data_IF_239220053859
#
_entry.id   IF_239220053859
#
_cell.length_a   1.000
_cell.length_b   1.000
_cell.length_c   1.000
_cell.angle_alpha   90.00
_cell.angle_beta   90.00
_cell.angle_gamma   90.00
#
_symmetry.space_group_name_H-M   'P 1'
#
loop_
_entity.id
_entity.type
_entity.pdbx_description
1 polymer ?
#
# COMPACT_ATOMS: atom_id res chain seq x y z
N UNK A 1 4.51 -64.31 -6.49
CA UNK A 1 3.14 -64.33 -5.41
C UNK A 1 2.91 -62.72 -4.72
N UNK A 2 4.85 -61.76 -4.14
CA UNK A 2 4.22 -60.92 -4.34
C UNK A 2 4.03 -59.49 -4.88
N UNK A 3 4.15 -59.95 -6.68
CA UNK A 3 4.17 -58.72 -7.64
C UNK A 3 2.11 -58.47 -7.24
N UNK A 4 1.52 -59.27 -7.11
CA UNK A 4 -0.12 -59.28 -7.49
C UNK A 4 -0.57 -58.55 -6.08
N UNK A 5 -0.39 -58.27 -5.13
CA UNK A 5 -0.67 -58.29 -3.89
C UNK A 5 -0.56 -56.42 -3.46
N UNK A 6 0.54 -56.34 -4.14
CA UNK A 6 0.71 -54.69 -3.96
C UNK A 6 -0.40 -53.65 -4.57
N UNK A 7 -1.00 -54.59 -5.99
CA UNK A 7 -1.73 -53.28 -6.89
C UNK A 7 -3.39 -53.45 -6.16
N UNK A 8 -3.64 -54.76 -5.18
CA UNK A 8 -4.86 -55.21 -4.63
C UNK A 8 -4.97 -54.12 -3.46
N UNK A 9 -3.89 -53.78 -2.88
CA UNK A 9 -4.19 -52.84 -1.23
C UNK A 9 -3.67 -51.68 -1.84
N UNK A 10 -3.31 -51.39 -2.95
CA UNK A 10 -3.30 -49.74 -3.26
C UNK A 10 -4.47 -49.11 -3.69
N UNK A 11 -5.24 -49.84 -4.63
CA UNK A 11 -6.76 -49.55 -4.94
C UNK A 11 -7.65 -49.34 -3.64
N UNK A 12 -7.96 -49.52 -2.60
CA UNK A 12 -8.96 -49.51 -1.62
C UNK A 12 -7.87 -48.28 -0.87
N UNK A 13 -6.85 -48.47 -0.62
CA UNK A 13 -6.02 -47.22 0.30
C UNK A 13 -6.11 -45.89 -0.36
N UNK A 14 -6.14 -46.11 -2.05
CA UNK A 14 -5.88 -44.45 -2.83
C UNK A 14 -7.71 -44.36 -2.19
N UNK A 15 -8.79 -45.23 -2.70
CA UNK A 15 -10.27 -44.86 -2.36
C UNK A 15 -10.32 -44.02 -1.00
N UNK A 16 -9.72 -44.67 -0.23
CA UNK A 16 -9.83 -44.38 1.34
C UNK A 16 -8.92 -42.48 1.68
N UNK A 17 -8.07 -42.68 0.90
CA UNK A 17 -7.35 -41.36 0.98
C UNK A 17 -8.13 -40.63 -0.24
N UNK A 18 -8.90 -40.99 -1.05
CA UNK A 18 -9.57 -39.79 -1.92
C UNK A 18 -11.03 -39.56 -0.85
N UNK A 19 -11.60 -40.72 -0.61
CA UNK A 19 -12.58 -40.39 0.11
C UNK A 19 -12.57 -39.16 1.31
N UNK A 20 -11.78 -39.88 1.91
CA UNK A 20 -11.41 -38.82 3.55
C UNK A 20 -10.92 -37.37 3.39
N UNK A 21 -10.35 -37.38 2.16
CA UNK A 21 -9.87 -35.92 1.09
C UNK A 21 -10.99 -35.52 0.89
N UNK A 22 -11.88 -35.88 0.43
CA UNK A 22 -13.28 -35.39 -0.24
C UNK A 22 -13.99 -34.93 1.08
N UNK A 23 -14.15 -35.79 1.98
CA UNK A 23 -14.97 -35.06 3.50
C UNK A 23 -14.42 -34.27 4.12
N UNK A 24 -13.31 -33.90 4.08
CA UNK A 24 -12.19 -33.74 5.21
C UNK A 24 -13.33 -32.31 5.09
N UNK A 25 -13.49 -31.62 6.30
CA UNK A 25 -14.34 -30.36 6.47
C UNK A 25 -13.12 -29.19 6.50
N UNK A 26 -13.51 -28.49 5.94
CA UNK A 26 -12.79 -26.96 6.52
C UNK A 26 -12.85 -26.22 7.57
N UNK A 27 -11.82 -25.78 8.11
CA UNK A 27 -11.76 -25.41 9.62
C UNK A 27 -12.82 -24.35 9.25
N UNK A 28 -13.53 -23.49 10.20
CA UNK A 28 -14.41 -22.38 10.52
C UNK A 28 -12.98 -21.30 9.92
N UNK A 29 -13.87 -20.25 9.50
CA UNK A 29 -13.23 -18.99 9.81
C UNK A 29 -12.95 -18.25 11.20
N UNK A 30 -11.73 -17.86 10.94
CA UNK A 30 -11.21 -17.53 12.63
C UNK A 30 -12.32 -16.05 12.93
N UNK A 31 -12.81 -15.75 14.08
CA UNK A 31 -13.89 -14.88 14.43
C UNK A 31 -14.71 -14.91 13.08
N UNK A 32 -15.01 -15.56 12.38
CA UNK A 32 -15.96 -15.41 11.42
C UNK A 32 -15.40 -14.80 9.89
N UNK A 33 -14.27 -14.02 9.95
CA UNK A 33 -13.94 -13.50 8.77
C UNK A 33 -12.19 -14.25 8.41
N UNK A 34 -11.48 -14.89 9.30
CA UNK A 34 -9.74 -15.11 8.94
C UNK A 34 -10.22 -16.59 8.02
N UNK A 35 -9.67 -16.49 6.85
CA UNK A 35 -10.13 -17.74 6.32
C UNK A 35 -8.79 -18.73 6.66
N UNK A 36 -8.94 -20.05 6.85
CA UNK A 36 -7.97 -20.99 7.54
C UNK A 36 -7.44 -21.57 6.19
N UNK A 37 -6.60 -22.50 5.69
CA UNK A 37 -6.28 -23.21 5.34
C UNK A 37 -6.97 -24.46 5.00
N UNK A 38 -8.03 -24.41 3.75
CA UNK A 38 -8.55 -25.77 3.79
C UNK A 38 -7.88 -26.88 2.71
N UNK A 39 -8.80 -27.99 2.28
CA UNK A 39 -8.45 -29.02 2.18
C UNK A 39 -7.68 -28.85 0.37
N UNK A 40 -7.95 -28.06 -0.44
CA UNK A 40 -7.26 -27.60 -2.01
C UNK A 40 -6.36 -26.56 -1.51
N UNK A 41 -6.26 -26.51 -0.21
CA UNK A 41 -4.84 -25.21 0.12
C UNK A 41 -3.53 -25.09 -1.16
N UNK A 42 -2.97 -26.27 -0.94
CA UNK A 42 -1.83 -26.56 -1.48
C UNK A 42 -1.71 -26.74 -3.21
N UNK A 43 -2.70 -26.86 -3.89
CA UNK A 43 -3.13 -27.31 -5.23
C UNK A 43 -3.21 -25.56 -5.53
N UNK A 44 -4.19 -24.75 -5.15
CA UNK A 44 -4.22 -23.30 -5.19
C UNK A 44 -2.89 -22.25 -4.74
N UNK A 45 -1.95 -22.61 -3.71
CA UNK A 45 -0.96 -22.55 -3.90
C UNK A 45 0.11 -22.20 -5.02
N UNK A 46 0.29 -23.32 -5.39
CA UNK A 46 1.22 -23.83 -6.38
C UNK A 46 0.47 -23.18 -7.67
N UNK A 47 -0.84 -23.56 -7.88
CA UNK A 47 -1.30 -22.85 -8.96
C UNK A 47 -1.00 -21.17 -9.45
N UNK A 48 -1.29 -20.45 -8.30
CA UNK A 48 -1.21 -18.92 -8.20
C UNK A 48 0.34 -18.81 -8.41
N UNK A 49 1.00 -19.26 -7.29
CA UNK A 49 2.86 -19.23 -6.88
C UNK A 49 3.30 -19.02 -8.68
N UNK A 50 2.66 -20.17 -9.43
CA UNK A 50 3.24 -20.11 -10.78
C UNK A 50 3.16 -19.35 -11.58
N UNK A 51 1.51 -18.94 -11.55
CA UNK A 51 1.16 -17.78 -12.42
C UNK A 51 1.51 -16.14 -11.88
N UNK A 52 1.66 -16.21 -10.91
CA UNK A 52 2.58 -14.99 -10.19
C UNK A 52 3.53 -15.40 -10.52
N UNK A 53 4.35 -16.62 -10.41
CA UNK A 53 6.00 -16.10 -10.77
C UNK A 53 6.72 -16.01 -12.50
N UNK A 54 5.32 -16.58 -12.99
CA UNK A 54 5.09 -16.24 -14.63
C UNK A 54 5.01 -14.74 -15.12
N UNK A 55 3.84 -14.09 -14.36
CA UNK A 55 4.01 -12.69 -14.63
C UNK A 55 4.90 -11.93 -14.08
N UNK A 56 5.34 -12.22 -12.95
CA UNK A 56 7.02 -11.41 -12.94
C UNK A 56 8.06 -11.76 -14.01
N UNK A 57 8.05 -12.97 -13.92
CA UNK A 57 9.41 -13.14 -14.78
C UNK A 57 8.84 -12.40 -16.33
N UNK A 58 7.90 -12.31 -17.01
CA UNK A 58 7.02 -11.46 -18.08
C UNK A 58 7.50 -10.21 -18.09
N UNK A 59 7.12 -9.96 -17.40
CA UNK A 59 7.10 -8.39 -16.70
C UNK A 59 8.93 -7.99 -16.71
N UNK A 60 9.69 -8.56 -15.86
CA UNK A 60 11.18 -8.56 -16.13
C UNK A 60 11.55 -8.86 -17.36
N UNK A 61 11.36 -9.57 -18.49
CA UNK A 61 12.08 -9.35 -19.74
C UNK A 61 11.62 -8.69 -20.22
N UNK A 62 10.25 -8.06 -20.25
CA UNK A 62 9.59 -7.06 -21.00
C UNK A 62 10.61 -6.02 -20.19
N UNK A 63 10.60 -5.66 -19.07
CA UNK A 63 11.97 -4.80 -18.86
C UNK A 63 13.43 -4.52 -19.57
N UNK A 64 13.97 -5.88 -19.33
CA UNK A 64 15.40 -5.92 -19.90
C UNK A 64 15.10 -5.28 -21.36
N UNK A 65 14.33 -5.77 -22.53
CA UNK A 65 13.98 -5.54 -23.65
C UNK A 65 13.46 -3.91 -23.65
N UNK A 66 13.07 -3.62 -23.09
CA UNK A 66 12.90 -1.91 -22.73
C UNK A 66 14.09 -1.03 -23.14
N UNK A 67 15.09 -1.49 -22.18
CA UNK A 67 16.14 -1.31 -21.68
C UNK A 67 17.41 -1.62 -22.84
N UNK A 68 17.05 -2.77 -23.53
CA UNK A 68 18.49 -3.28 -23.99
C UNK A 68 18.06 -2.95 -25.72
N UNK A 69 16.74 -2.80 -26.46
CA UNK A 69 16.56 -2.71 -27.79
C UNK A 69 15.76 -1.04 -28.19
N UNK A 70 16.52 -0.23 -26.44
CA UNK A 70 16.29 0.86 -26.88
C UNK A 70 14.88 1.53 -27.70
N UNK A 71 13.96 0.35 -27.83
CA UNK A 71 12.79 0.65 -28.90
C UNK A 71 11.76 2.41 -28.37
N UNK A 72 12.60 3.45 -28.92
CA UNK A 72 12.19 4.67 -28.99
C UNK A 72 12.38 4.75 -30.24
N UNK A 73 10.59 5.29 -31.13
CA UNK A 73 11.21 5.97 -32.54
C UNK A 73 11.94 7.40 -32.30
N UNK A 74 11.85 7.81 -31.44
CA UNK A 74 12.04 9.38 -30.78
C UNK A 74 13.41 9.85 -30.32
N UNK A 75 14.19 8.65 -30.03
CA UNK A 75 15.93 8.86 -29.26
C UNK A 75 15.49 8.95 -28.00
N UNK A 76 14.45 8.94 -27.16
CA UNK A 76 14.70 9.33 -25.58
C UNK A 76 13.74 8.26 -24.82
N UNK A 77 15.04 8.09 -24.12
CA UNK A 77 14.87 6.49 -22.96
C UNK A 77 13.05 6.27 -22.00
N UNK A 78 12.82 5.59 -22.71
CA UNK A 78 11.54 4.93 -22.06
C UNK A 78 11.11 4.54 -20.84
N UNK A 79 12.77 4.70 -19.49
CA UNK A 79 12.23 4.21 -18.51
C UNK A 79 11.56 5.52 -18.15
N UNK A 80 11.47 6.27 -18.30
CA UNK A 80 10.56 7.31 -18.07
C UNK A 80 9.19 7.33 -18.36
N UNK A 81 8.90 6.73 -19.64
CA UNK A 81 7.33 6.71 -20.31
C UNK A 81 6.49 6.06 -18.93
N UNK A 82 6.83 4.89 -18.79
CA UNK A 82 6.11 3.95 -17.83
C UNK A 82 6.02 5.08 -16.41
N UNK A 83 6.69 5.77 -16.15
CA UNK A 83 6.91 5.79 -15.11
C UNK A 83 6.06 7.49 -15.02
N UNK A 84 6.12 7.67 -15.81
CA UNK A 84 5.09 9.31 -16.34
C UNK A 84 3.96 8.63 -16.24
N UNK A 85 3.43 7.87 -17.24
CA UNK A 85 1.98 7.34 -17.55
C UNK A 85 1.75 7.35 -16.25
N UNK A 86 2.10 6.33 -15.34
CA UNK A 86 1.71 6.18 -14.21
C UNK A 86 2.02 7.06 -12.94
N UNK A 87 2.20 8.14 -13.31
CA UNK A 87 1.77 9.49 -12.47
C UNK A 87 1.50 10.75 -13.16
N UNK A 88 0.52 10.46 -14.62
CA UNK A 88 -0.50 10.60 -15.18
C UNK A 88 -2.17 10.61 -13.79
N UNK A 89 -2.51 11.53 -13.65
CA UNK A 89 -4.11 11.92 -13.39
C UNK A 89 -5.10 11.14 -13.97
N UNK A 90 -5.13 9.91 -13.26
CA UNK A 90 -6.07 8.80 -12.98
C UNK A 90 -7.34 9.89 -13.67
N UNK A 91 -8.48 8.95 -14.85
CA UNK A 91 -9.58 9.69 -15.33
C UNK A 91 -10.68 8.61 -14.46
N UNK A 92 -11.00 9.80 -13.65
CA UNK A 92 -12.42 9.16 -12.52
C UNK A 92 -13.40 8.57 -13.23
N UNK A 93 -13.49 8.35 -14.17
CA UNK A 93 -15.12 7.75 -14.92
C UNK A 93 -16.22 8.27 -14.51
N UNK A 94 -17.32 7.49 -14.63
CA UNK A 94 -18.58 7.76 -14.35
C UNK A 94 -18.60 6.71 -12.82
N UNK A 95 -17.76 6.39 -12.61
CA UNK A 95 -17.56 5.12 -11.38
C UNK A 95 -17.45 6.15 -10.12
N UNK A 96 -18.60 6.45 -9.32
CA UNK A 96 -18.90 7.07 -8.13
C UNK A 96 -18.43 6.61 -6.85
N UNK A 97 -17.57 5.65 -7.29
CA UNK A 97 -16.20 5.16 -6.12
C UNK A 97 -15.24 5.11 -6.67
N UNK A 98 -15.04 6.04 -8.02
CA UNK A 98 -13.72 5.90 -8.56
C UNK A 98 -12.72 6.87 -7.56
N UNK A 99 -10.73 6.60 -7.59
CA UNK A 99 -10.64 7.42 -6.60
C UNK A 99 -9.35 7.40 -7.32
N UNK A 100 -8.75 8.61 -6.97
CA UNK A 100 -7.01 8.97 -7.51
C UNK A 100 -6.55 9.56 -6.56
N UNK A 101 -5.60 8.95 -5.45
CA UNK A 101 -5.27 9.70 -4.82
C UNK A 101 -3.69 9.92 -4.24
N UNK A 102 -3.36 11.17 -3.76
CA UNK A 102 -1.72 11.24 -3.13
C UNK A 102 -1.93 11.37 -2.21
N UNK A 103 -0.74 10.82 -1.15
CA UNK A 103 -0.39 10.52 0.14
C UNK A 103 0.86 10.71 0.55
N UNK A 104 0.86 11.34 1.78
CA UNK A 104 2.40 11.80 1.76
C UNK A 104 2.44 11.36 3.78
N UNK A 105 3.37 10.75 4.60
CA UNK A 105 3.47 10.34 5.43
C UNK A 105 5.34 10.51 6.20
N UNK A 106 5.60 11.77 6.48
CA UNK A 106 6.71 12.47 7.05
C UNK A 106 6.92 12.33 8.73
N UNK A 107 8.04 11.77 9.16
CA UNK A 107 8.09 11.41 10.71
C UNK A 107 9.70 12.11 10.88
N UNK A 108 9.94 12.90 11.72
CA UNK A 108 11.34 12.97 12.06
C UNK A 108 11.63 12.29 13.49
N UNK A 109 12.89 11.71 13.75
CA UNK A 109 13.20 11.29 15.16
C UNK A 109 13.24 12.13 16.25
N UNK A 110 12.85 13.42 15.95
CA UNK A 110 12.14 14.68 17.08
C UNK A 110 10.83 14.61 17.43
N UNK A 111 9.87 13.81 16.69
CA UNK A 111 8.43 13.34 16.80
C UNK A 111 7.82 14.97 15.83
N UNK A 112 9.00 15.48 14.77
CA UNK A 112 7.82 16.13 13.83
C UNK A 112 7.16 15.81 12.81
N UNK A 113 6.18 15.71 12.34
CA UNK A 113 5.29 14.85 11.61
C UNK A 113 4.71 16.14 10.88
N UNK A 114 4.50 15.08 9.52
CA UNK A 114 3.73 15.94 8.15
C UNK A 114 3.00 14.68 7.52
N UNK A 115 1.82 14.89 7.72
CA UNK A 115 0.49 14.03 7.40
C UNK A 115 0.10 14.57 5.98
N UNK A 116 0.10 14.31 4.72
CA UNK A 116 -1.47 14.41 3.89
C UNK A 116 -1.75 13.99 3.03
N UNK A 117 -3.00 14.45 2.59
CA UNK A 117 -4.08 13.28 1.81
C UNK A 117 -4.36 14.01 0.82
N UNK A 118 -4.57 13.92 -0.49
CA UNK A 118 -5.41 14.40 -1.27
C UNK A 118 -6.21 13.38 -2.32
N UNK A 119 -7.36 12.75 -1.99
CA UNK A 119 -8.00 12.25 -3.04
C UNK A 119 -8.90 12.59 -4.21
N UNK A 120 -8.95 13.02 -5.10
CA UNK A 120 -9.81 12.86 -6.22
C UNK A 120 -10.96 12.16 -6.22
N UNK A 121 -12.32 12.63 -6.29
CA UNK A 121 -13.58 12.24 -6.39
C UNK A 121 -14.31 12.35 -7.80
N UNK A 122 -14.99 11.65 -8.28
CA UNK A 122 -16.08 12.45 -9.03
C UNK A 122 -17.14 13.31 -8.52
N UNK A 123 -17.24 14.22 -9.22
CA UNK A 123 -18.54 15.47 -8.91
C UNK A 123 -17.20 16.46 -8.08
N UNK A 124 -16.14 17.09 -8.78
CA UNK A 124 -15.65 17.88 -8.05
C UNK A 124 -15.46 18.23 -6.50
N UNK A 125 -14.89 16.59 -5.97
CA UNK A 125 -14.56 16.84 -4.78
C UNK A 125 -13.85 15.99 -4.48
N UNK A 126 -12.95 16.29 -3.05
CA UNK A 126 -11.65 15.61 -2.94
C UNK A 126 -12.25 15.37 -1.09
N UNK A 127 -11.08 14.45 -1.20
CA UNK A 127 -11.23 13.55 0.64
C UNK A 127 -9.28 13.95 0.87
N UNK A 128 -9.78 15.07 2.02
CA UNK A 128 -8.43 15.82 2.28
C UNK A 128 -8.02 15.97 3.42
N UNK A 129 -6.78 16.11 3.70
CA UNK A 129 -6.92 16.50 5.25
C UNK A 129 -4.71 16.81 4.96
N UNK A 130 -4.37 17.99 6.17
CA UNK A 130 -3.14 17.85 6.60
C UNK A 130 -3.06 17.82 7.91
N UNK A 131 -1.89 17.16 8.41
CA UNK A 131 -1.85 17.17 9.81
C UNK A 131 -0.29 17.76 10.10
N UNK A 132 0.01 18.57 11.02
CA UNK A 132 1.45 19.06 11.10
C UNK A 132 1.84 18.79 12.37
N UNK A 133 2.91 18.78 12.82
CA UNK A 133 3.64 19.03 14.01
C UNK A 133 5.17 19.17 14.06
N UNK A 134 5.41 20.12 14.43
CA UNK A 134 7.15 20.73 14.17
C UNK A 134 7.71 21.24 15.64
N UNK A 135 8.59 21.41 16.03
CA UNK A 135 9.47 21.50 17.08
C UNK A 135 9.03 23.07 17.45
N UNK A 136 8.27 22.85 18.91
CA UNK A 136 7.96 23.71 19.39
C UNK A 136 6.94 23.96 19.68
N UNK A 137 6.07 23.42 18.56
CA UNK A 137 4.56 23.87 18.00
C UNK A 137 3.69 22.20 18.66
N UNK A 138 2.56 22.79 18.83
CA UNK A 138 1.42 21.74 18.93
C UNK A 138 0.83 21.12 17.30
N UNK A 139 0.13 19.66 17.69
CA UNK A 139 -0.58 19.01 16.43
C UNK A 139 -1.36 20.69 16.07
N UNK A 140 -1.04 20.39 14.38
CA UNK A 140 -2.11 21.64 14.00
C UNK A 140 -2.54 20.48 13.03
N UNK A 141 -4.27 20.50 12.90
CA UNK A 141 -5.11 20.04 11.88
C UNK A 141 -5.72 21.29 10.84
N UNK A 142 -5.24 20.39 9.37
CA UNK A 142 -6.35 21.35 8.46
C UNK A 142 -8.14 21.64 8.59
N UNK A 143 -8.67 23.20 8.73
CA UNK A 143 -9.52 23.93 8.86
C UNK A 143 -10.98 22.52 8.80
N UNK A 144 -11.00 21.36 7.90
CA UNK A 144 -12.09 20.96 7.44
C UNK A 144 -12.32 19.42 8.64
N UNK A 145 -11.43 19.57 9.04
CA UNK A 145 -11.10 17.99 10.04
C UNK A 145 -11.92 18.57 11.26
N UNK A 146 -13.17 17.08 11.81
CA UNK A 146 -12.34 15.91 11.06
C UNK A 146 -13.05 15.37 10.21
N UNK A 147 -14.05 16.14 9.67
CA UNK A 147 -14.27 16.00 7.87
C UNK A 147 -12.97 16.32 6.95
N UNK A 148 -12.86 15.10 5.99
CA UNK A 148 -12.01 15.09 4.78
C UNK A 148 -12.82 15.14 3.60
N UNK A 149 -14.23 15.41 3.07
CA UNK A 149 -14.78 15.65 2.55
C UNK A 149 -14.76 16.92 1.31
N UNK A 150 -14.04 17.40 0.82
CA UNK A 150 -14.27 18.90 0.62
C UNK A 150 -14.51 19.19 -1.49
N UNK A 151 -15.53 20.29 -1.33
CA UNK A 151 -15.80 20.37 -2.76
C UNK A 151 -14.79 21.28 -3.44
N UNK A 152 -14.20 21.02 -4.48
CA UNK A 152 -13.41 21.99 -5.21
C UNK A 152 -13.95 22.79 -6.22
N UNK A 153 -13.75 24.13 -6.43
CA UNK A 153 -14.02 25.18 -7.13
C UNK A 153 -12.57 25.78 -7.76
N UNK A 154 -13.31 26.26 -9.43
CA UNK A 154 -12.68 26.71 -10.12
C UNK A 154 -11.24 26.42 -10.18
N UNK A 155 -9.77 27.15 -10.12
CA UNK A 155 -8.95 26.40 -10.45
C UNK A 155 -8.67 25.12 -10.01
N UNK A 156 -8.82 24.60 -9.00
CA UNK A 156 -9.06 23.68 -7.55
C UNK A 156 -9.35 22.27 -8.56
N UNK A 157 -10.61 22.65 -9.93
CA UNK A 157 -11.18 20.98 -10.26
C UNK A 157 -10.38 20.54 -10.90
N UNK A 158 -10.36 19.51 -10.51
CA UNK A 158 -9.25 18.23 -11.08
C UNK A 158 -8.12 17.71 -10.81
N UNK A 159 -7.60 19.37 -9.85
CA UNK A 159 -5.90 19.12 -9.88
C UNK A 159 -6.21 18.71 -8.42
N UNK A 160 -4.48 18.20 -7.71
CA UNK A 160 -4.61 17.79 -6.54
C UNK A 160 -3.90 19.10 -5.59
N UNK A 161 -5.39 19.85 -5.73
CA UNK A 161 -5.15 21.53 -4.86
C UNK A 161 -6.99 21.60 -4.24
N UNK A 162 -6.65 21.99 -3.30
CA UNK A 162 -8.29 22.15 -2.18
C UNK A 162 -7.67 23.42 -0.92
N UNK A 163 -8.14 24.28 -1.12
CA UNK A 163 -8.31 25.41 -0.19
C UNK A 163 -6.83 25.50 0.63
N UNK A 164 -6.10 26.08 -0.19
CA UNK A 164 -4.76 26.14 0.62
C UNK A 164 -3.37 24.98 -0.09
N UNK A 165 -4.54 23.95 0.22
CA UNK A 165 -3.26 22.40 0.49
C UNK A 165 -2.72 22.14 -1.63
N UNK A 166 -1.88 22.64 -1.94
CA UNK A 166 -1.48 21.95 -3.47
C UNK A 166 -0.14 20.93 -3.76
N UNK A 167 -0.76 19.93 -4.44
CA UNK A 167 0.19 18.69 -4.21
C UNK A 167 0.66 18.92 -6.10
N UNK A 168 2.40 19.09 -6.41
CA UNK A 168 2.50 18.89 -7.62
C UNK A 168 3.52 18.65 -8.23
N UNK A 169 3.25 17.10 -8.95
CA UNK A 169 4.36 16.64 -9.21
C UNK A 169 5.49 17.88 -10.03
N UNK A 170 6.33 17.28 -9.72
CA UNK A 170 7.76 18.02 -10.07
C UNK A 170 8.73 17.30 -11.67
N UNK A 171 9.18 15.47 -10.73
CA UNK A 171 9.36 14.57 -12.08
C UNK A 171 8.83 13.60 -11.42
N UNK A 172 8.19 12.82 -12.62
CA UNK A 172 7.62 11.49 -12.39
C UNK A 172 8.70 10.71 -11.48
N UNK A 173 7.78 10.14 -10.49
CA UNK A 173 8.86 9.27 -9.16
C UNK A 173 9.78 9.55 -9.11
N UNK A 174 10.34 10.88 -8.87
CA UNK A 174 11.40 11.63 -8.21
C UNK A 174 11.22 12.62 -7.14
N UNK A 175 10.31 13.25 -7.67
CA UNK A 175 10.52 15.09 -7.07
C UNK A 175 8.73 15.49 -7.16
N UNK A 176 8.57 15.86 -6.09
CA UNK A 176 7.05 16.55 -5.67
C UNK A 176 7.14 17.57 -4.74
N UNK A 177 6.47 18.63 -5.28
CA UNK A 177 6.14 20.02 -4.27
C UNK A 177 4.56 19.13 -3.68
N UNK A 178 5.12 19.77 -2.06
CA UNK A 178 3.73 19.72 -1.33
C UNK A 178 3.85 21.59 -0.42
N UNK A 179 2.77 22.06 -0.84
CA UNK A 179 2.61 23.45 -0.33
C UNK A 179 0.97 23.53 0.35
N UNK A 180 1.64 24.46 1.35
CA UNK A 180 0.15 24.89 1.95
C UNK A 180 0.17 26.20 2.35
N UNK A 181 -1.14 26.79 2.04
CA UNK A 181 -1.00 28.81 2.64
C UNK A 181 -2.60 28.53 3.15
N UNK A 182 -2.93 28.93 4.46
CA UNK A 182 -3.94 29.10 4.97
C UNK A 182 -3.98 28.93 6.69
N UNK A 183 -4.85 29.13 6.93
CA UNK A 183 -5.27 28.93 8.60
C UNK A 183 -5.31 27.03 8.72
N UNK A 184 -4.65 26.80 10.12
CA UNK A 184 -5.02 25.33 10.30
C UNK A 184 -5.05 25.63 12.19
N UNK A 185 -6.04 25.00 12.45
CA UNK A 185 -6.71 24.77 13.91
C UNK A 185 -5.64 23.93 14.93
N UNK A 186 -5.63 23.93 16.08
CA UNK A 186 -5.04 23.46 17.18
C UNK A 186 -5.60 22.44 17.58
N UNK A 187 -4.92 21.07 17.91
CA UNK A 187 -5.43 20.04 18.29
C UNK A 187 -5.86 19.95 19.55
N UNK A 188 -5.66 20.99 20.99
CA UNK A 188 -6.00 21.29 21.74
C UNK A 188 -7.33 22.47 21.81
N UNK A 189 -7.40 22.87 21.10
CA UNK A 189 -8.57 23.79 21.42
C UNK A 189 -9.05 24.42 19.57
N UNK A 190 -10.03 23.76 18.44
CA UNK A 190 -10.26 23.87 17.74
C UNK A 190 -11.15 25.50 17.25
N UNK A 191 -11.44 25.90 18.01
CA UNK A 191 -11.79 27.59 17.91
C UNK A 191 -10.15 28.22 17.48
N UNK A 192 -9.34 27.91 18.43
CA UNK A 192 -7.75 28.67 17.55
C UNK A 192 -7.38 28.24 16.43
N UNK A 193 -6.67 29.54 15.38
CA UNK A 193 -6.39 29.22 14.58
C UNK A 193 -4.85 29.79 14.51
N UNK A 194 -3.95 29.22 13.91
CA UNK A 194 -2.38 30.12 13.38
C UNK A 194 -2.50 29.93 11.57
N UNK A 195 -1.84 30.66 11.68
CA UNK A 195 -1.21 31.45 9.92
C UNK A 195 -0.20 30.13 8.96
N UNK A 196 -0.64 29.47 8.61
CA UNK A 196 0.42 28.25 7.91
C UNK A 196 0.85 28.68 6.47
N UNK A 197 2.10 28.85 6.51
CA UNK A 197 2.89 28.40 4.89
C UNK A 197 4.26 27.71 5.25
N UNK A 198 3.17 26.66 4.26
CA UNK A 198 4.66 25.40 4.01
C UNK A 198 4.81 25.58 2.61
N UNK A 199 6.29 25.18 2.33
CA UNK A 199 6.68 24.74 0.78
C UNK A 199 8.18 23.66 1.45
N UNK A 200 7.63 22.34 0.65
CA UNK A 200 8.50 21.10 0.95
C UNK A 200 8.59 20.28 -0.61
N UNK A 201 9.99 19.77 -0.68
CA UNK A 201 9.97 19.31 -1.90
C UNK A 201 10.44 18.13 -1.25
N UNK A 202 9.53 17.13 -1.60
CA UNK A 202 9.56 15.41 -1.54
C UNK A 202 10.25 15.24 -2.58
N UNK A 203 11.61 14.31 -2.31
CA UNK A 203 11.95 13.88 -2.92
C UNK A 203 12.64 12.36 -2.81
N UNK A 204 13.11 11.39 -3.74
CA UNK A 204 13.65 9.60 -3.71
C UNK A 204 14.82 9.26 -4.02
N UNK A 205 15.64 8.69 -3.51
CA UNK A 205 16.68 8.06 -4.10
C UNK A 205 16.08 6.44 -4.38
N UNK A 206 15.29 6.04 -4.29
CA UNK A 206 14.62 4.85 -3.53
C UNK A 206 13.73 4.99 -5.08
N UNK A 207 13.66 3.52 -6.02
CA UNK A 207 12.69 3.42 -6.99
C UNK A 207 11.17 2.74 -6.00
N UNK A 208 10.01 3.17 -6.83
CA UNK A 208 8.81 2.94 -6.62
C UNK A 208 8.85 1.05 -6.48
N UNK A 209 7.43 0.95 -5.31
CA UNK A 209 7.41 -0.41 -5.09
C UNK A 209 5.77 -0.60 -5.87
N UNK A 210 5.84 -0.96 -7.08
CA UNK A 210 4.78 -1.30 -7.64
C UNK A 210 3.84 -2.66 -6.98
N UNK A 211 2.52 -2.17 -5.81
CA UNK A 211 2.08 -3.38 -5.48
C UNK A 211 1.70 -4.68 -6.41
N UNK A 212 0.81 -4.56 -7.81
CA UNK A 212 0.35 -5.09 -8.77
C UNK A 212 1.74 -6.35 -9.55
N UNK A 213 2.43 -5.73 -9.16
CA UNK A 213 3.89 -6.57 -10.39
C UNK A 213 5.32 -7.16 -9.36
N UNK A 214 5.51 -6.53 -7.97
CA UNK A 214 6.05 -6.41 -7.47
C UNK A 214 6.06 -7.21 -6.25
N UNK A 215 5.08 -7.43 -5.54
CA UNK A 215 4.35 -8.36 -4.13
C UNK A 215 5.30 -9.98 -4.25
N UNK A 216 5.44 -10.16 -3.36
CA UNK A 216 5.65 -11.65 -3.06
C UNK A 216 5.21 -12.45 -4.05
N UNK A 217 5.56 -13.33 -4.55
CA UNK A 217 4.50 -14.13 -5.60
C UNK A 217 4.17 -15.61 -4.55
N UNK A 218 4.86 -15.82 -3.34
CA UNK A 218 4.58 -16.62 -2.35
C UNK A 218 3.73 -16.15 -1.23
N UNK A 219 3.54 -14.86 -0.89
CA UNK A 219 2.98 -14.11 -0.03
C UNK A 219 1.23 -14.36 -0.56
N UNK A 220 1.66 -13.47 -1.59
CA UNK A 220 -0.13 -13.79 -2.34
C UNK A 220 -1.01 -14.81 -2.74
N UNK A 221 0.40 -15.83 -3.01
CA UNK A 221 -0.05 -16.98 -3.40
C UNK A 221 -0.58 -18.05 -1.85
N UNK A 222 -0.43 -17.61 -1.24
CA UNK A 222 -0.53 -18.20 0.28
C UNK A 222 -1.41 -17.36 0.74
N UNK A 223 -1.62 -16.06 0.50
CA UNK A 223 -3.28 -15.59 0.98
C UNK A 223 -4.57 -15.66 -0.04
N UNK A 224 -4.07 -15.72 -1.48
CA UNK A 224 -5.00 -16.17 -2.43
C UNK A 224 -5.65 -17.64 -1.60
N UNK A 225 -4.62 -18.63 -1.79
CA UNK A 225 -5.03 -20.10 -1.74
C UNK A 225 -5.90 -20.59 0.03
N UNK A 226 -5.99 -19.71 0.77
CA UNK A 226 -6.88 -19.67 1.73
C UNK A 226 -8.40 -19.30 1.47
N UNK A 227 -8.32 -18.57 0.65
CA UNK A 227 -9.47 -17.97 0.01
C UNK A 227 -11.01 -19.24 -0.89
N UNK A 228 -11.90 -18.79 -0.66
CA UNK A 228 -13.13 -19.64 -1.39
C UNK A 228 -12.62 -19.36 -2.72
N UNK A 229 -12.33 -20.08 -3.55
CA UNK A 229 -12.42 -19.93 -4.95
C UNK A 229 -13.76 -20.31 -5.44
N UNK A 230 -14.08 -19.25 -6.29
CA UNK A 230 -15.51 -19.22 -7.33
C UNK A 230 -15.46 -18.62 -8.35
N UNK A 231 -16.03 -18.53 -9.28
CA UNK A 231 -16.25 -17.97 -10.69
C UNK A 231 -16.77 -15.91 -9.95
N UNK A 232 -17.33 -15.79 -9.07
CA UNK A 232 -17.99 -15.11 -8.51
C UNK A 232 -16.31 -14.05 -7.84
N UNK A 233 -15.96 -15.04 -6.74
CA UNK A 233 -14.45 -14.37 -6.42
C UNK A 233 -13.52 -13.83 -6.99
N UNK A 234 -13.45 -14.17 -8.11
CA UNK A 234 -12.46 -13.76 -9.58
C UNK A 234 -12.88 -12.77 -10.14
N UNK A 235 -14.00 -12.74 -10.28
CA UNK A 235 -14.75 -11.21 -10.87
C UNK A 235 -14.60 -9.99 -9.97
N UNK A 236 -14.65 -10.44 -8.47
CA UNK A 236 -14.84 -9.62 -7.47
C UNK A 236 -13.14 -9.10 -7.35
N UNK A 237 -12.66 -9.83 -7.33
CA UNK A 237 -10.92 -9.29 -7.67
C UNK A 237 -10.65 -8.77 -8.61
N UNK A 238 -11.16 -8.81 -10.17
CA UNK A 238 -10.63 -8.20 -10.69
C UNK A 238 -11.95 -6.46 -10.17
N UNK A 239 -13.05 -6.98 -10.01
CA UNK A 239 -13.97 -5.51 -9.70
C UNK A 239 -13.21 -4.25 -9.03
N UNK A 240 -11.94 -5.16 -7.33
CA UNK A 240 -11.81 -4.53 -6.75
C UNK A 240 -10.76 -3.82 -6.94
N UNK A 241 -9.67 -4.63 -7.72
CA UNK A 241 -8.50 -4.23 -8.49
C UNK A 241 -8.48 -2.66 -8.67
N UNK A 242 -7.25 -2.00 -7.34
CA UNK A 242 -6.49 -0.36 -7.99
C UNK A 242 -5.12 -0.80 -8.35
N UNK A 243 -4.60 0.32 -9.10
CA UNK A 243 -3.34 0.49 -9.53
C UNK A 243 -2.67 0.81 -7.45
N UNK A 244 -1.47 0.87 -7.33
CA UNK A 244 -1.28 1.18 -6.11
C UNK A 244 0.57 1.14 -6.41
N UNK A 245 1.28 1.95 -5.76
CA UNK A 245 2.15 2.08 -5.63
C UNK A 245 3.16 2.78 -4.18
N UNK A 246 4.21 2.38 -3.65
CA UNK A 246 4.45 3.05 -2.74
C UNK A 246 6.08 3.81 -2.90
N UNK A 247 6.32 4.96 -1.81
CA UNK A 247 8.01 5.15 -2.48
C UNK A 247 8.60 5.66 -1.26
N UNK A 248 9.36 5.37 -0.67
CA UNK A 248 10.00 6.29 0.28
C UNK A 248 11.08 7.50 -0.01
N UNK A 249 10.62 8.12 0.48
CA UNK A 249 11.62 9.19 0.54
C UNK A 249 11.83 10.35 1.74
N UNK A 250 12.16 11.40 1.34
CA UNK A 250 12.26 12.72 2.46
C UNK A 250 11.91 13.83 1.85
N UNK A 251 11.27 14.63 3.04
CA UNK A 251 10.91 16.08 2.81
C UNK A 251 11.54 16.95 3.27
N UNK A 252 11.90 17.67 2.00
CA UNK A 252 13.04 18.98 2.66
C UNK A 252 12.22 20.63 2.15
N UNK A 253 12.40 21.36 3.00
CA UNK A 253 12.00 22.65 2.77
C UNK A 253 11.57 23.66 4.13
N UNK A 254 10.19 24.65 4.54
CA UNK A 254 10.18 25.43 5.39
C UNK A 254 8.48 25.06 5.29
N UNK A 255 8.40 25.80 6.94
CA UNK A 255 6.98 25.61 7.23
C UNK A 255 7.42 27.23 7.99
N UNK A 256 6.26 27.81 7.62
CA UNK A 256 6.25 29.19 9.06
C UNK A 256 4.91 29.27 9.45
N UNK A 257 4.70 29.08 10.47
CA UNK A 257 3.55 29.30 11.78
C UNK A 257 3.87 30.88 12.58
N UNK A 258 2.58 31.60 12.14
CA UNK A 258 2.73 32.62 12.54
C UNK A 258 4.00 33.32 13.15
N UNK A 259 4.50 33.92 11.62
CA UNK A 259 6.08 34.45 11.56
C UNK A 259 7.12 33.38 11.65
N UNK A 260 7.17 32.08 12.43
CA UNK A 260 7.98 31.12 12.85
C UNK A 260 8.33 30.46 11.97
N UNK A 261 9.74 30.39 11.93
CA UNK A 261 10.32 29.84 10.18
C UNK A 261 10.94 28.44 10.99
N UNK A 262 10.05 27.26 10.81
CA UNK A 262 10.66 25.85 10.67
C UNK A 262 11.48 25.19 9.63
N UNK A 263 12.56 24.95 9.87
CA UNK A 263 13.08 23.94 8.38
C UNK A 263 12.82 22.59 8.49
N UNK A 264 12.29 21.97 7.27
CA UNK A 264 12.30 20.69 8.20
C UNK A 264 13.39 19.76 6.31
N UNK A 265 13.70 18.71 7.17
CA UNK A 265 14.54 17.39 7.17
C UNK A 265 13.88 16.29 7.54
N UNK A 266 13.13 15.26 7.08
CA UNK A 266 12.31 14.48 7.56
C UNK A 266 12.25 13.32 6.68
N UNK A 267 12.65 11.96 6.71
CA UNK A 267 12.24 10.88 6.04
C UNK A 267 10.63 10.78 5.75
N UNK A 268 9.78 10.60 4.46
CA UNK A 268 8.77 10.95 4.51
C UNK A 268 8.42 9.49 3.56
N UNK A 269 6.84 8.48 3.18
CA UNK A 269 6.64 7.76 2.48
C UNK A 269 5.74 8.80 1.52
N UNK A 270 5.47 8.64 -0.03
CA UNK A 270 4.81 8.82 -0.58
C UNK A 270 3.99 7.61 -1.09
N UNK A 271 2.54 7.55 -0.95
CA UNK A 271 1.82 6.79 -1.63
C UNK A 271 1.07 7.13 -2.99
N UNK A 272 0.76 6.76 -4.10
CA UNK A 272 -0.47 6.93 -4.74
C UNK A 272 -1.13 5.64 -5.18
N UNK A 273 -2.74 6.25 -5.30
CA UNK A 273 -3.33 4.94 -5.28
C UNK A 273 -4.78 5.51 -6.23
N UNK A 274 -4.83 4.69 -7.39
CA UNK A 274 -5.83 5.14 -8.31
C UNK A 274 -6.53 3.96 -8.95
N UNK A 275 -8.28 3.71 -8.49
CA UNK A 275 -8.97 2.74 -9.63
C UNK A 275 -10.35 3.50 -9.72
N UNK A 276 -11.30 2.22 -10.37
CA UNK A 276 -12.84 2.86 -10.65
C UNK A 276 -13.22 2.31 -9.32
N UNK A 277 -12.91 1.79 -8.25
CA UNK A 277 -13.61 1.27 -6.83
C UNK A 277 -13.02 2.10 -5.39
N UNK A 278 -13.17 2.36 -4.69
CA UNK A 278 -12.36 2.65 -3.39
C UNK A 278 -13.24 2.93 -2.71
N UNK A 279 -14.04 1.83 -1.79
CA UNK A 279 -14.97 1.96 -0.60
C UNK A 279 -14.31 1.67 0.66
N UNK A 280 -13.72 2.46 2.31
CA UNK A 280 -13.30 1.65 3.10
C UNK A 280 -14.21 1.23 4.03
N UNK A 281 -15.45 0.70 3.88
CA UNK A 281 -16.39 0.15 3.74
C UNK A 281 -16.09 -1.74 3.84
N UNK A 282 -15.50 -1.98 2.89
CA UNK A 282 -14.95 -3.08 2.28
C UNK A 282 -13.63 -3.69 3.37
N UNK A 283 -13.16 -2.88 3.95
CA UNK A 283 -12.10 -3.71 4.71
C UNK A 283 -12.74 -3.71 5.95
N UNK A 284 -12.46 -4.93 6.64
CA UNK A 284 -12.25 -5.11 7.48
C UNK A 284 -11.39 -4.70 8.74
N UNK A 285 -10.48 -4.80 9.07
CA UNK A 285 -9.17 -4.12 9.50
C UNK A 285 -8.13 -3.81 8.54
N UNK A 286 -7.22 -3.01 9.08
CA UNK A 286 -5.46 -3.27 8.43
C UNK A 286 -5.06 -2.36 9.78
N UNK A 287 -3.66 -2.74 9.75
CA UNK A 287 -2.31 -2.22 10.59
C UNK A 287 -1.07 -2.03 9.25
N UNK A 288 -0.52 -0.79 9.01
CA UNK A 288 0.16 -0.38 8.13
C UNK A 288 1.28 0.71 8.97
N UNK A 289 2.56 -0.29 9.06
CA UNK A 289 4.02 0.55 10.00
C UNK A 289 5.21 1.39 8.50
N UNK A 290 5.28 2.09 9.08
CA UNK A 290 6.30 2.86 8.28
C UNK A 290 7.68 3.35 8.91
N UNK A 291 8.54 2.19 8.91
CA UNK A 291 9.68 2.26 9.68
C UNK A 291 10.91 2.99 8.73
N UNK A 292 11.70 3.83 10.04
CA UNK A 292 12.79 4.19 9.32
C UNK A 292 13.92 4.19 10.17
N UNK A 293 15.30 3.43 9.69
CA UNK A 293 16.44 3.38 10.14
C UNK A 293 17.18 3.75 10.75
N UNK A 294 18.15 3.87 11.47
CA UNK A 294 19.39 5.16 12.19
C UNK A 294 20.28 4.74 10.84
N UNK A 295 20.64 3.37 10.24
CA UNK A 295 21.35 2.69 9.18
C UNK A 295 20.70 3.42 7.78
N UNK A 296 20.03 4.27 7.67
CA UNK A 296 19.30 4.94 6.49
C UNK A 296 18.21 3.88 5.65
N UNK A 297 18.24 2.42 6.53
CA UNK A 297 17.64 1.30 5.97
C UNK A 297 15.81 1.96 5.87
N UNK A 298 15.02 1.31 5.51
CA UNK A 298 13.80 1.61 5.69
C UNK A 298 12.24 0.91 4.83
N UNK A 299 11.36 0.90 5.66
CA UNK A 299 10.67 -0.34 5.48
C UNK A 299 8.95 0.51 5.04
N UNK A 300 8.00 -0.37 4.36
CA UNK A 300 6.64 -0.18 4.83
C UNK A 300 6.25 -1.66 5.12
N UNK A 301 5.56 -2.12 5.90
CA UNK A 301 5.08 -3.77 6.07
C UNK A 301 3.50 -3.27 6.66
N UNK A 302 2.72 -4.23 6.79
CA UNK A 302 1.38 -4.40 7.67
C UNK A 302 1.00 -5.70 7.04
N UNK A 303 -0.39 -5.63 7.45
CA UNK A 303 -1.23 -6.94 7.19
C UNK A 303 -2.86 -5.85 6.83
N UNK A 304 -3.66 -6.36 5.96
CA UNK A 304 -4.94 -6.21 5.40
C UNK A 304 -5.88 -7.46 5.40
N UNK A 305 -7.08 -6.95 5.56
CA UNK A 305 -8.08 -7.68 5.97
C UNK A 305 -9.20 -7.11 4.67
N UNK A 306 -9.44 -7.75 3.89
CA UNK A 306 -11.04 -7.01 3.01
C UNK A 306 -11.33 -8.29 2.91
N UNK A 307 -12.36 -9.18 3.42
CA UNK A 307 -12.78 -10.56 3.64
C UNK A 307 -13.76 -10.66 2.64
N UNK A 308 -13.64 -10.14 1.71
CA UNK A 308 -14.87 -10.09 0.31
C UNK A 308 -13.87 -10.83 -1.07
N UNK A 309 -12.43 -10.31 -0.96
CA UNK A 309 -11.42 -11.02 -1.67
C UNK A 309 -10.32 -11.53 -1.09
N UNK A 310 -9.98 -11.08 0.63
CA UNK A 310 -8.46 -11.31 1.25
C UNK A 310 -8.32 -10.89 2.63
N UNK A 311 -9.41 -11.79 3.50
CA UNK A 311 -9.09 -12.19 4.64
C UNK A 311 -7.74 -12.24 5.32
N UNK A 312 -6.79 -12.36 4.17
CA UNK A 312 -5.70 -12.23 4.97
C UNK A 312 -4.74 -11.51 3.81
N UNK A 313 -4.15 -10.73 3.78
CA UNK A 313 -3.21 -9.66 2.79
C UNK A 313 -1.85 -9.32 3.70
N UNK A 314 -0.45 -10.05 3.47
CA UNK A 314 0.57 -9.34 3.77
C UNK A 314 1.18 -8.80 2.41
N UNK A 315 1.24 -7.17 2.85
CA UNK A 315 1.81 -6.26 1.95
C UNK A 315 3.01 -5.78 2.40
N UNK A 316 4.08 -4.95 1.83
CA UNK A 316 5.16 -4.39 2.43
C UNK A 316 6.26 -4.26 1.12
N UNK A 317 6.78 -3.63 1.24
CA UNK A 317 8.81 -3.76 1.06
C UNK A 317 9.47 -3.51 2.24
N UNK A 318 11.05 -3.47 1.84
CA UNK A 318 12.22 -2.64 2.26
C UNK A 318 13.22 -2.58 1.64
N UNK A 319 13.71 -1.13 1.50
CA UNK A 319 14.32 -0.03 1.30
C UNK A 319 15.76 -0.36 1.87
N UNK A 320 16.98 -0.91 1.24
CA UNK A 320 18.45 -1.23 1.77
C UNK A 320 18.98 0.33 1.15
N UNK A 321 19.90 1.08 2.14
CA UNK A 321 20.80 2.38 1.98
C UNK A 321 22.09 2.00 1.37
N UNK A 322 22.61 0.67 1.70
CA UNK A 322 24.12 0.66 0.56
C UNK A 322 23.95 0.43 -0.60
N UNK A 323 22.86 0.06 -1.13
CA UNK A 323 22.62 -0.48 -2.38
C UNK A 323 21.66 0.43 -3.00
N UNK A 324 21.14 1.12 -2.76
CA UNK A 324 19.61 1.74 -3.50
C UNK A 324 18.23 0.29 -3.60
N UNK A 325 18.54 -1.06 -3.13
CA UNK A 325 17.76 -1.95 -3.69
C UNK A 325 16.60 -1.64 -2.50
N UNK A 326 15.24 -2.06 -3.29
CA UNK A 326 13.95 -2.69 -2.86
C UNK A 326 13.35 -4.10 -3.10
N UNK A 327 12.98 -4.25 -2.05
CA UNK A 327 12.73 -5.65 -1.89
C UNK A 327 11.59 -6.06 -1.22
N UNK A 328 10.39 -7.00 -1.63
CA UNK A 328 8.91 -7.17 -1.31
C UNK A 328 9.37 -7.85 -0.23
N UNK A 329 8.15 -7.92 0.94
CA UNK A 329 8.26 -8.75 1.90
C UNK A 329 7.75 -9.83 1.57
N UNK A 330 8.40 -10.91 2.10
CA UNK A 330 8.21 -12.71 1.88
C UNK A 330 7.52 -13.42 2.75
N UNK A 331 8.11 -13.01 3.76
CA UNK A 331 7.17 -13.64 4.69
C UNK A 331 7.05 -12.22 5.88
N UNK A 332 5.71 -11.94 6.64
CA UNK A 332 5.24 -11.76 8.02
C UNK A 332 4.52 -12.26 8.67
N UNK A 333 4.72 -12.36 10.51
CA UNK A 333 4.43 -13.28 11.54
C UNK A 333 2.58 -12.24 12.23
N UNK A 334 2.57 -11.13 11.49
CA UNK A 334 1.87 -10.37 12.26
C UNK A 334 0.44 -10.71 11.22
N UNK A 335 -0.76 -10.95 12.47
CA UNK A 335 -1.85 -11.75 12.40
C UNK A 335 -2.71 -10.32 13.01
N UNK A 336 -4.01 -9.71 12.29
CA UNK A 336 -4.89 -9.08 12.77
C UNK A 336 -5.60 -9.78 13.71
N UNK A 337 -5.56 -10.82 13.98
CA UNK A 337 -7.18 -11.29 14.10
C UNK A 337 -6.43 -11.77 15.88
N UNK A 338 -4.83 -11.45 16.22
CA UNK A 338 -4.36 -11.60 17.01
C UNK A 338 -4.85 -10.07 18.22
N UNK A 339 -4.45 -9.08 17.31
CA UNK A 339 -4.65 -7.71 18.29
C UNK A 339 -5.74 -7.31 17.61
N UNK A 340 -6.44 -6.49 18.82
CA UNK A 340 -7.44 -5.52 18.73
C UNK A 340 -8.89 -5.86 17.95
N UNK A 341 -9.06 -7.06 17.85
CA UNK A 341 -10.58 -7.92 17.27
C UNK A 341 -11.77 -7.39 18.08
N UNK A 342 -11.45 -7.35 18.86
CA UNK A 342 -12.48 -6.73 20.26
C UNK A 342 -12.50 -5.58 20.65
N UNK A 343 -12.13 -4.44 19.82
CA UNK A 343 -11.69 -3.10 19.85
C UNK A 343 -10.74 -3.09 21.30
N UNK A 344 -9.97 -4.14 21.84
CA UNK A 344 -8.81 -3.93 23.00
C UNK A 344 -8.01 -3.51 22.02
N UNK A 345 -7.26 -2.30 21.40
CA UNK A 345 -6.52 -2.50 21.39
C UNK A 345 -4.77 -2.41 22.24
N UNK A 346 -3.63 -3.65 21.22
CA UNK A 346 -2.70 -4.03 22.45
C UNK A 346 -1.99 -2.70 22.71
N UNK A 347 -1.29 -2.53 24.10
CA UNK A 347 -0.29 -1.93 24.44
C UNK A 347 1.12 -1.80 23.79
N UNK A 348 1.24 -2.55 23.67
CA UNK A 348 2.88 -3.16 22.29
C UNK A 348 2.28 -4.46 21.73
N UNK A 349 3.07 -4.81 20.69
CA UNK A 349 3.29 -5.92 20.24
C UNK A 349 4.50 -5.78 19.36
N UNK A 350 4.84 -6.76 18.96
CA UNK A 350 6.65 -7.05 17.82
C UNK A 350 5.85 -8.32 16.88
N UNK A 351 6.56 -8.53 15.63
CA UNK A 351 6.53 -9.23 14.65
C UNK A 351 8.35 -9.11 13.97
N UNK A 352 7.86 -10.60 13.27
CA UNK A 352 9.04 -10.92 12.45
C UNK A 352 8.24 -10.91 11.09
N UNK A 353 9.17 -10.79 10.29
CA UNK A 353 10.12 -10.29 8.57
C UNK A 353 10.58 -10.66 7.84
N UNK A 354 10.62 -11.18 7.15
CA UNK A 354 11.35 -11.82 6.02
C UNK A 354 11.63 -11.08 5.18
N UNK A 355 12.83 -10.76 4.30
CA UNK A 355 12.60 -10.09 2.28
C UNK A 355 14.43 -10.74 2.19
N UNK A 356 13.83 -10.86 0.85
CA UNK A 356 15.41 -11.60 0.34
C UNK A 356 16.03 -12.65 1.04
N UNK A 357 17.15 -12.77 1.49
CA UNK A 357 18.16 -13.49 2.29
C UNK A 357 17.99 -13.17 3.64
N UNK A 358 17.43 -12.14 4.01
CA UNK A 358 17.38 -10.96 5.43
C UNK A 358 16.03 -12.18 6.48
N UNK A 359 16.54 -11.39 7.47
CA UNK A 359 15.13 -12.17 8.52
C UNK A 359 15.52 -10.71 9.57
N UNK A 360 14.82 -9.96 9.69
CA UNK A 360 14.40 -9.17 10.64
C UNK A 360 13.72 -9.54 11.71
N UNK A 361 13.80 -8.74 13.06
CA UNK A 361 13.01 -9.19 13.99
C UNK A 361 12.60 -7.41 14.70
N UNK A 362 11.02 -7.01 14.62
CA UNK A 362 11.01 -6.11 14.89
C UNK A 362 9.52 -6.21 16.24
#
# INVERSE_FOLDING_TARGET
MLTLIIPVLLIPTTLVIFFRFINKKNKPPIFGVYKQRGKSYWFKFLLMFTILKLRQLINHIKHLLDVEFGRSSDGTVHIQRRETDLEQKYFLADSPTAVDAVYFNGMSKTGDVVICNLARRPGQVCDSFLLLKVNGEELLLSPCLPDTYQEQSGLEIGDYKIKGLTIQKMIPMRAWNVSYTGEMKLRSDYEKKVNVQMDLTWSSIWNSFNYDTQMSARCMANDLARENWSRGYFQLLKKFHQTHYEQMGYFKGTIIIDDKVHSVNMPCLRDHSFGPFRDWRTFHRYVYHFIFLENGDCMAIGAVSQPAILSHLTIGYFCRRSDQTVFPIESCDFQLYQHGEHQVLPKDYGFVFKTGNYKEIL
#
